data_IF_230970886120
#
_entry.id   IF_230970886120
#
_cell.length_a   1.000
_cell.length_b   1.000
_cell.length_c   1.000
_cell.angle_alpha   90.00
_cell.angle_beta   90.00
_cell.angle_gamma   90.00
#
_symmetry.space_group_name_H-M   'P 1'
#
loop_
_entity.id
_entity.type
_entity.pdbx_description
1 polymer ?
#
# COMPACT_ATOMS: atom_id res chain seq x y z
N UNK A 1 -22.70 11.69 4.67
CA UNK A 1 -23.07 11.82 3.60
C UNK A 1 -22.75 12.93 2.49
N UNK A 2 -23.80 14.04 2.84
CA UNK A 2 -24.07 15.55 2.28
C UNK A 2 -22.09 16.22 2.65
N UNK A 3 -22.37 16.20 3.86
CA UNK A 3 -20.87 17.16 4.56
C UNK A 3 -19.74 16.50 3.47
N UNK A 4 -19.64 15.61 2.74
CA UNK A 4 -18.43 15.01 2.50
C UNK A 4 -17.96 15.22 1.30
N UNK A 5 -19.34 15.41 0.53
CA UNK A 5 -19.36 15.85 -0.90
C UNK A 5 -19.14 17.60 -1.13
N UNK A 6 -19.08 18.14 -0.31
CA UNK A 6 -19.37 19.56 -0.22
C UNK A 6 -18.02 19.53 -0.04
N UNK A 7 -16.79 19.07 0.51
CA UNK A 7 -15.30 18.65 1.19
C UNK A 7 -14.60 18.60 -0.06
N UNK A 8 -15.06 17.84 -0.94
CA UNK A 8 -14.57 17.19 -1.97
C UNK A 8 -14.52 17.88 -2.84
N UNK A 9 -15.98 18.65 -3.43
CA UNK A 9 -15.82 19.36 -4.71
C UNK A 9 -15.31 21.01 -4.18
N UNK A 10 -15.25 21.45 -2.91
CA UNK A 10 -14.05 22.53 -2.29
C UNK A 10 -12.44 22.55 -2.70
N UNK A 11 -12.83 21.18 -2.58
CA UNK A 11 -11.00 20.98 -2.45
C UNK A 11 -10.40 20.63 -4.45
N UNK A 12 -11.55 19.97 -4.89
CA UNK A 12 -10.94 20.04 -6.32
C UNK A 12 -11.41 21.62 -7.30
N UNK A 13 -12.01 22.39 -6.73
CA UNK A 13 -12.36 23.58 -7.09
C UNK A 13 -10.95 24.61 -7.09
N UNK A 14 -10.88 24.28 -5.53
CA UNK A 14 -9.17 24.95 -5.12
C UNK A 14 -7.76 24.74 -5.83
N UNK A 15 -7.53 23.33 -5.97
CA UNK A 15 -6.74 22.94 -6.86
C UNK A 15 -7.04 23.25 -8.38
N UNK A 16 -7.94 23.10 -8.73
CA UNK A 16 -8.30 23.10 -10.21
C UNK A 16 -8.06 24.88 -10.60
N UNK A 17 -7.99 25.85 -9.37
CA UNK A 17 -8.17 27.38 -9.66
C UNK A 17 -6.23 28.22 -9.42
N UNK A 18 -6.35 26.90 -8.55
CA UNK A 18 -4.28 26.79 -8.41
C UNK A 18 -3.58 26.62 -9.83
N UNK A 19 -3.94 25.71 -10.51
CA UNK A 19 -3.44 25.04 -11.38
C UNK A 19 -3.91 26.16 -12.34
N UNK A 20 -4.59 26.74 -12.67
CA UNK A 20 -5.12 27.62 -13.48
C UNK A 20 -4.24 29.27 -13.49
N UNK A 21 -4.41 29.77 -11.76
CA UNK A 21 -3.36 30.98 -11.87
C UNK A 21 -1.76 30.58 -12.23
N UNK A 22 -1.39 29.38 -11.94
CA UNK A 22 0.14 29.01 -12.11
C UNK A 22 0.77 29.23 -13.57
N UNK A 23 -0.11 28.35 -14.60
CA UNK A 23 -0.68 28.19 -15.83
C UNK A 23 -0.91 29.87 -16.32
N UNK A 24 -0.83 30.87 -15.94
CA UNK A 24 -1.47 32.04 -16.45
C UNK A 24 -0.25 33.11 -15.78
N UNK A 25 -0.41 33.09 -14.66
CA UNK A 25 0.60 33.91 -14.09
C UNK A 25 1.78 33.50 -13.74
N UNK A 26 2.16 32.43 -14.02
CA UNK A 26 3.90 31.80 -13.49
C UNK A 26 4.80 32.88 -12.90
N UNK A 27 4.26 32.14 -11.22
CA UNK A 27 4.09 33.18 -10.21
C UNK A 27 6.29 32.72 -9.70
N UNK A 28 6.85 31.61 -10.21
CA UNK A 28 7.92 31.39 -9.93
C UNK A 28 8.95 31.89 -10.56
N UNK A 29 9.86 32.29 -10.39
CA UNK A 29 10.64 33.15 -11.48
C UNK A 29 12.31 32.10 -11.58
N UNK A 30 11.95 30.81 -10.98
CA UNK A 30 13.69 30.14 -11.71
C UNK A 30 12.42 28.52 -12.14
N UNK A 31 11.39 28.85 -12.78
CA UNK A 31 10.99 27.70 -13.61
C UNK A 31 10.53 29.02 -15.10
N UNK A 32 10.74 27.80 -15.94
CA UNK A 32 10.39 27.92 -17.57
C UNK A 32 9.20 28.45 -17.67
N UNK A 33 8.35 28.83 -18.65
CA UNK A 33 6.97 28.50 -19.32
C UNK A 33 6.25 26.80 -19.47
N UNK A 34 7.36 26.36 -19.74
CA UNK A 34 6.97 24.90 -20.11
C UNK A 34 6.87 23.89 -18.83
N UNK A 35 7.77 24.66 -17.39
CA UNK A 35 7.58 23.97 -16.38
C UNK A 35 6.40 24.45 -15.64
N UNK A 36 5.81 25.75 -15.87
CA UNK A 36 4.23 26.22 -15.39
C UNK A 36 3.61 25.27 -15.68
N UNK A 37 3.51 25.41 -17.04
CA UNK A 37 2.18 24.14 -17.95
C UNK A 37 2.46 22.89 -17.35
N UNK A 38 3.12 22.11 -17.20
CA UNK A 38 3.50 20.83 -16.60
C UNK A 38 2.86 21.05 -15.20
N UNK A 39 3.59 21.70 -14.12
CA UNK A 39 3.31 22.07 -13.03
C UNK A 39 1.61 22.28 -12.98
N UNK A 40 1.33 22.94 -13.32
CA UNK A 40 -0.46 23.24 -13.50
C UNK A 40 -1.08 21.23 -14.12
N UNK A 41 -0.53 20.37 -14.96
CA UNK A 41 -1.59 19.35 -15.26
C UNK A 41 -0.85 18.54 -13.89
N UNK A 42 0.63 18.38 -13.76
CA UNK A 42 0.63 17.71 -12.47
C UNK A 42 -0.43 18.59 -11.06
N UNK A 43 -0.99 19.31 -10.97
CA UNK A 43 -1.71 19.84 -9.82
C UNK A 43 -3.03 19.34 -9.98
N UNK A 44 -3.27 19.40 -11.81
CA UNK A 44 -4.39 18.66 -11.76
C UNK A 44 -4.98 17.26 -11.90
N UNK A 45 -4.11 16.73 -12.12
CA UNK A 45 -3.77 15.24 -12.08
C UNK A 45 -3.92 14.76 -10.56
N UNK A 46 -3.05 15.44 -9.86
CA UNK A 46 -3.13 15.43 -7.93
C UNK A 46 -4.48 15.68 -7.59
N UNK A 47 -5.23 16.54 -8.02
CA UNK A 47 -6.62 16.48 -7.99
C UNK A 47 -7.35 15.23 -8.38
N UNK A 48 -7.73 14.93 -9.25
CA UNK A 48 -7.92 13.46 -10.04
C UNK A 48 -7.71 12.48 -8.65
N UNK A 49 -6.66 12.39 -8.32
CA UNK A 49 -6.35 11.16 -8.08
C UNK A 49 -6.57 12.12 -5.98
N UNK A 50 -6.58 12.43 -5.61
CA UNK A 50 -6.86 12.70 -4.15
C UNK A 50 -8.34 13.20 -4.05
N UNK A 51 -9.23 14.19 -4.80
CA UNK A 51 -10.60 14.20 -4.77
C UNK A 51 -11.67 13.79 -5.44
N UNK A 52 -11.14 12.65 -6.70
CA UNK A 52 -12.10 12.19 -7.76
C UNK A 52 -12.86 12.75 -8.06
N UNK A 53 -12.87 13.86 -8.38
CA UNK A 53 -13.96 14.93 -8.45
C UNK A 53 -14.56 14.13 -9.91
N UNK A 54 -15.93 14.50 -10.06
CA UNK A 54 -17.21 13.90 -11.14
C UNK A 54 -17.07 12.24 -11.22
N UNK A 55 -16.63 11.40 -10.20
CA UNK A 55 -15.90 10.01 -10.19
C UNK A 55 -15.00 9.54 -11.15
N UNK A 56 -14.54 10.57 -11.57
CA UNK A 56 -12.70 10.23 -12.21
C UNK A 56 -12.07 9.37 -11.35
N UNK A 57 -11.56 8.41 -12.43
CA UNK A 57 -10.67 7.68 -12.21
C UNK A 57 -9.54 7.93 -11.96
N UNK A 58 -8.63 6.78 -11.54
CA UNK A 58 -6.82 7.57 -11.77
C UNK A 58 -6.06 7.44 -12.75
N UNK A 59 -6.77 6.33 -13.06
CA UNK A 59 -6.32 6.37 -14.81
C UNK A 59 -6.28 8.12 -15.63
N UNK A 60 -7.50 8.25 -15.51
CA UNK A 60 -7.92 9.75 -15.93
C UNK A 60 -6.46 10.80 -15.69
N UNK A 61 -6.36 10.83 -14.48
CA UNK A 61 -5.23 11.88 -13.85
C UNK A 61 -4.03 11.41 -14.59
N UNK A 62 -3.81 9.95 -14.65
CA UNK A 62 -2.62 10.23 -15.51
C UNK A 62 -2.69 10.06 -17.45
N UNK A 63 -3.59 10.24 -17.46
CA UNK A 63 -4.07 10.91 -18.83
C UNK A 63 -3.99 12.16 -19.12
N UNK A 64 -4.30 13.00 -18.05
CA UNK A 64 -3.74 14.37 -17.81
C UNK A 64 -2.32 14.93 -18.09
N UNK A 65 -1.57 13.81 -17.51
CA UNK A 65 0.09 14.11 -17.08
C UNK A 65 0.41 13.92 -18.74
N UNK A 66 -0.07 12.85 -19.50
CA UNK A 66 0.17 12.70 -20.89
C UNK A 66 -0.34 13.66 -21.37
N UNK A 67 -1.59 14.37 -21.46
CA UNK A 67 -1.82 15.72 -22.33
C UNK A 67 -0.98 17.01 -22.08
N UNK A 68 -0.84 16.73 -20.98
CA UNK A 68 0.40 18.34 -20.11
C UNK A 68 1.67 18.35 -21.25
N UNK A 69 2.17 16.74 -21.38
CA UNK A 69 3.37 16.44 -21.21
C UNK A 69 3.62 16.71 -23.07
N UNK A 70 2.44 16.43 -23.87
CA UNK A 70 2.41 16.30 -25.23
C UNK A 70 2.34 17.68 -25.67
N UNK A 71 1.30 18.64 -24.50
CA UNK A 71 1.22 20.27 -24.62
C UNK A 71 2.53 20.90 -24.67
N UNK A 72 3.44 20.49 -24.19
CA UNK A 72 4.59 20.95 -24.09
C UNK A 72 6.32 20.31 -24.85
N UNK A 73 5.26 19.60 -25.81
CA UNK A 73 6.29 18.89 -26.96
C UNK A 73 7.37 17.98 -26.19
N UNK A 74 6.70 17.37 -24.91
CA UNK A 74 7.88 16.19 -24.52
C UNK A 74 8.32 15.21 -25.52
N UNK A 75 9.54 14.54 -25.61
CA UNK A 75 9.55 13.42 -26.03
C UNK A 75 8.82 12.49 -25.30
N UNK A 76 7.62 11.52 -26.34
CA UNK A 76 6.93 10.82 -26.31
C UNK A 76 7.38 9.45 -24.90
N UNK A 77 8.92 9.16 -25.26
CA UNK A 77 9.75 8.42 -24.25
C UNK A 77 10.55 9.08 -22.82
N UNK A 78 9.98 10.90 -22.70
CA UNK A 78 9.90 10.93 -21.00
C UNK A 78 8.63 10.75 -21.02
N UNK A 79 7.33 11.20 -21.53
CA UNK A 79 5.89 11.19 -21.03
C UNK A 79 5.54 9.58 -20.70
N UNK A 80 5.56 8.76 -21.46
CA UNK A 80 5.36 7.25 -21.36
C UNK A 80 6.51 6.37 -21.15
N UNK A 81 7.50 6.87 -19.93
CA UNK A 81 8.45 6.47 -19.73
C UNK A 81 8.00 5.32 -18.52
N UNK A 82 7.15 5.66 -18.09
CA UNK A 82 6.97 4.77 -16.69
C UNK A 82 5.99 3.16 -17.24
N UNK A 83 5.78 3.39 -18.23
CA UNK A 83 5.32 1.92 -19.26
C UNK A 83 6.72 1.08 -19.44
N UNK A 84 7.35 1.37 -19.86
CA UNK A 84 8.87 0.85 -19.41
C UNK A 84 9.52 0.59 -18.23
N UNK A 85 9.24 0.74 -17.19
CA UNK A 85 9.76 0.46 -16.09
C UNK A 85 9.22 -0.74 -15.51
N UNK A 86 10.18 -1.66 -15.12
CA UNK A 86 10.33 -2.71 -15.11
C UNK A 86 9.62 -3.43 -13.83
N UNK A 87 9.28 -2.67 -12.81
CA UNK A 87 8.69 -2.36 -11.59
C UNK A 87 7.24 -2.57 -12.25
N UNK A 88 6.58 -2.09 -13.10
CA UNK A 88 5.11 -2.24 -13.29
C UNK A 88 4.98 -3.76 -14.19
N UNK A 89 5.58 -4.15 -14.81
CA UNK A 89 5.80 -5.79 -15.01
C UNK A 89 6.22 -6.68 -13.86
N UNK A 90 6.38 -6.56 -12.97
CA UNK A 90 6.27 -7.10 -11.45
C UNK A 90 4.75 -6.82 -11.36
N UNK A 91 4.08 -5.60 -11.01
CA UNK A 91 2.94 -5.10 -10.68
C UNK A 91 1.35 -5.53 -11.61
N UNK A 92 1.41 -5.60 -13.05
CA UNK A 92 0.57 -6.33 -13.85
C UNK A 92 0.81 -8.03 -13.51
N UNK A 93 1.79 -8.69 -13.37
CA UNK A 93 1.66 -9.80 -12.67
C UNK A 93 0.86 -10.33 -11.58
N UNK A 94 1.76 -9.62 -10.52
CA UNK A 94 1.02 -9.34 -9.13
C UNK A 94 -0.93 -9.67 -9.16
N UNK A 95 -1.57 -8.59 -9.85
CA UNK A 95 -2.90 -8.67 -10.43
C UNK A 95 -3.51 -10.15 -10.58
N UNK A 96 -2.92 -10.99 -11.41
CA UNK A 96 -3.34 -12.33 -12.03
C UNK A 96 -2.96 -13.14 -10.62
N UNK A 97 -1.85 -12.96 -9.78
CA UNK A 97 -1.66 -14.07 -8.68
C UNK A 97 -2.78 -13.95 -7.71
N UNK A 98 -3.29 -12.24 -7.64
CA UNK A 98 -4.56 -12.39 -6.35
C UNK A 98 -5.79 -12.88 -7.15
N UNK A 99 -6.13 -12.45 -8.57
CA UNK A 99 -7.48 -12.94 -9.04
C UNK A 99 -6.92 -14.91 -9.22
N UNK A 100 -6.27 -15.19 -9.47
CA UNK A 100 -6.07 -16.91 -9.12
C UNK A 100 -6.29 -17.02 -7.84
N UNK A 101 -5.74 -16.58 -6.88
CA UNK A 101 -5.98 -16.90 -5.41
C UNK A 101 -7.75 -17.09 -4.83
N UNK A 102 -8.63 -15.46 -5.75
CA UNK A 102 -9.69 -15.90 -5.69
C UNK A 102 -10.53 -17.27 -6.24
N UNK A 103 -10.15 -17.35 -7.28
CA UNK A 103 -10.59 -18.26 -8.59
C UNK A 103 -10.28 -19.49 -8.10
N UNK A 104 -9.23 -20.21 -7.53
CA UNK A 104 -8.93 -21.32 -7.05
C UNK A 104 -9.61 -21.55 -5.16
N UNK A 105 -9.99 -20.53 -5.06
CA UNK A 105 -10.43 -20.81 -3.44
C UNK A 105 -8.91 -21.00 -2.19
N UNK A 106 -7.87 -21.17 -2.78
CA UNK A 106 -6.42 -21.24 -2.18
C UNK A 106 -6.74 -20.53 -0.98
N UNK A 107 -6.63 -19.28 -0.89
CA UNK A 107 -6.44 -18.06 -0.28
C UNK A 107 -7.67 -18.30 1.00
N UNK A 108 -8.89 -18.31 0.68
CA UNK A 108 -10.28 -19.09 1.92
C UNK A 108 -9.50 -20.56 2.58
N UNK A 109 -8.93 -21.28 1.75
CA UNK A 109 -8.79 -22.67 2.28
C UNK A 109 -7.61 -22.22 3.37
N UNK A 110 -6.34 -21.47 3.33
CA UNK A 110 -5.59 -21.28 3.95
C UNK A 110 -5.99 -20.51 5.21
N UNK A 111 -7.16 -19.77 4.85
CA UNK A 111 -7.22 -18.66 6.31
C UNK A 111 -8.22 -19.48 7.51
N UNK A 112 -9.06 -20.60 6.92
CA UNK A 112 -10.36 -21.42 6.96
C UNK A 112 -9.09 -22.42 7.93
N UNK A 113 -7.71 -22.75 7.28
CA UNK A 113 -7.18 -24.20 7.83
C UNK A 113 -6.47 -23.26 9.14
N UNK A 114 -5.81 -22.17 9.34
CA UNK A 114 -5.95 -21.37 10.18
C UNK A 114 -6.52 -21.26 11.67
N UNK A 115 -7.74 -21.20 10.86
CA UNK A 115 -9.24 -20.62 12.47
C UNK A 115 -9.61 -22.13 12.66
N UNK A 116 -9.64 -23.24 12.02
CA UNK A 116 -9.49 -24.46 12.96
C UNK A 116 -8.79 -24.91 13.97
N UNK A 117 -7.41 -24.25 13.67
CA UNK A 117 -6.82 -25.08 15.07
C UNK A 117 -6.79 -23.79 16.39
N UNK A 118 -7.57 -22.72 16.18
CA UNK A 118 -8.04 -21.93 16.98
C UNK A 118 -8.05 -22.42 18.52
N UNK A 119 -8.66 -21.64 19.57
CA UNK A 119 -9.33 -22.04 20.64
C UNK A 119 -10.16 -20.88 20.82
N UNK A 120 -11.54 -21.09 21.62
CA UNK A 120 -12.53 -20.41 21.67
C UNK A 120 -12.58 -19.00 22.78
N UNK A 121 -11.18 -18.66 22.09
CA UNK A 121 -10.97 -17.94 22.70
C UNK A 121 -10.21 -16.03 21.89
N UNK A 122 -11.05 -14.91 22.33
CA UNK A 122 -10.56 -13.49 21.58
C UNK A 122 -9.33 -13.72 21.27
N UNK A 123 -8.13 -14.26 22.11
CA UNK A 123 -6.92 -14.31 22.18
C UNK A 123 -6.45 -14.68 20.73
N UNK A 124 -6.96 -16.12 21.02
CA UNK A 124 -6.28 -17.36 19.50
C UNK A 124 -6.97 -16.80 18.41
N UNK A 125 -8.18 -16.35 18.36
CA UNK A 125 -8.71 -15.70 17.17
C UNK A 125 -7.99 -14.34 16.53
N UNK A 126 -7.67 -13.75 17.41
CA UNK A 126 -7.44 -12.65 17.13
C UNK A 126 -5.88 -12.41 16.89
N UNK A 127 -4.61 -13.47 17.49
CA UNK A 127 -3.75 -13.69 16.92
C UNK A 127 -3.67 -14.90 15.65
N UNK A 128 -4.67 -15.55 15.67
CA UNK A 128 -4.68 -16.20 14.07
C UNK A 128 -4.54 -15.13 12.89
N UNK A 129 -5.42 -14.14 12.90
CA UNK A 129 -5.00 -13.37 11.74
C UNK A 129 -4.12 -12.57 11.31
N UNK A 130 -2.74 -12.54 12.08
CA UNK A 130 -1.62 -12.65 11.46
C UNK A 130 -0.71 -13.76 10.55
N UNK A 131 -0.88 -15.28 11.29
CA UNK A 131 -0.47 -15.54 10.24
C UNK A 131 -1.05 -15.74 8.93
N UNK A 132 -2.35 -16.08 8.75
CA UNK A 132 -3.40 -15.15 7.86
C UNK A 132 -2.54 -14.49 6.74
N UNK A 133 -2.73 -13.15 7.39
CA UNK A 133 -2.39 -12.13 6.87
C UNK A 133 -1.20 -12.45 6.54
N UNK A 134 0.28 -12.85 6.83
CA UNK A 134 1.59 -13.67 6.36
C UNK A 134 1.49 -13.97 5.64
N UNK A 135 0.71 -15.28 5.50
CA UNK A 135 0.64 -16.21 4.25
C UNK A 135 0.07 -16.03 3.28
N UNK A 136 -1.04 -15.19 3.22
CA UNK A 136 -1.36 -14.85 2.34
C UNK A 136 -0.98 -13.72 1.58
N UNK A 137 0.02 -12.70 1.94
CA UNK A 137 0.80 -11.64 1.07
C UNK A 137 1.84 -11.99 0.96
N UNK A 138 2.74 -12.99 1.40
CA UNK A 138 3.53 -14.09 0.52
C UNK A 138 3.17 -14.46 -0.79
N UNK A 139 1.56 -14.96 -0.67
CA UNK A 139 1.19 -15.38 -2.23
C UNK A 139 0.56 -14.42 -3.06
N UNK A 140 0.64 -12.98 -2.73
CA UNK A 140 -0.37 -12.22 -3.40
C UNK A 140 0.15 -10.64 -2.77
N UNK A 141 0.30 -9.41 -3.33
CA UNK A 141 0.82 -8.14 -2.90
C UNK A 141 -0.48 -7.74 -2.73
N UNK A 142 -1.52 -7.78 -4.00
CA UNK A 142 -2.71 -7.69 -3.84
C UNK A 142 -3.66 -7.29 -2.42
N UNK A 143 -3.61 -6.48 -1.71
CA UNK A 143 -4.09 -6.17 -0.54
C UNK A 143 -5.64 -6.25 -0.73
N UNK A 144 -6.69 -5.91 -2.39
CA UNK A 144 -7.87 -6.46 -1.93
C UNK A 144 -8.40 -7.59 -2.62
N UNK A 145 -7.62 -8.21 -2.88
CA UNK A 145 -7.75 -10.03 -2.77
C UNK A 145 -7.86 -10.26 -1.16
N UNK A 146 -6.61 -10.38 -0.25
CA UNK A 146 -6.56 -10.38 1.10
C UNK A 146 -7.78 -10.11 2.27
N UNK A 147 -7.85 -8.64 1.60
CA UNK A 147 -9.51 -8.35 2.22
C UNK A 147 -10.64 -8.79 1.75
N UNK A 148 -10.60 -9.11 0.45
CA UNK A 148 -11.74 -9.99 -0.47
C UNK A 148 -12.04 -11.65 0.42
N UNK A 149 -11.00 -11.96 0.73
CA UNK A 149 -10.88 -13.62 1.50
C UNK A 149 -10.89 -13.32 2.54
N UNK A 150 -10.40 -12.34 3.49
CA UNK A 150 -10.59 -12.18 4.87
C UNK A 150 -11.84 -11.62 5.72
N UNK A 151 -12.09 -10.75 5.52
CA UNK A 151 -13.39 -10.05 5.48
C UNK A 151 -14.71 -10.88 6.05
N UNK A 152 -15.36 -11.38 4.85
CA UNK A 152 -16.08 -12.66 4.74
C UNK A 152 -16.39 -13.61 5.92
N UNK A 153 -14.89 -13.97 5.91
CA UNK A 153 -14.23 -15.02 7.18
C UNK A 153 -14.62 -14.72 8.31
N UNK A 154 -14.18 -13.06 8.12
CA UNK A 154 -14.37 -12.47 10.13
C UNK A 154 -15.60 -12.47 9.94
N UNK A 155 -16.58 -11.83 9.10
CA UNK A 155 -18.23 -11.49 9.42
C UNK A 155 -18.45 -13.11 9.92
N UNK A 156 -18.51 -13.76 8.96
CA UNK A 156 -18.87 -15.59 9.32
C UNK A 156 -18.40 -15.77 11.02
N UNK A 157 -17.65 -15.49 11.19
CA UNK A 157 -16.88 -15.95 12.67
C UNK A 157 -18.07 -14.89 14.01
N UNK A 158 -18.02 -14.01 13.54
CA UNK A 158 -19.19 -12.61 13.97
C UNK A 158 -20.00 -13.46 14.56
N UNK A 159 -20.39 -14.10 12.93
CA UNK A 159 -21.74 -14.81 13.01
C UNK A 159 -22.21 -15.83 13.61
N UNK A 160 -21.68 -16.69 13.83
CA UNK A 160 -21.24 -18.12 14.64
C UNK A 160 -21.56 -17.87 15.79
N UNK A 161 -20.71 -16.80 16.35
CA UNK A 161 -19.98 -16.70 17.48
C UNK A 161 -21.26 -15.56 18.60
N UNK A 162 -22.21 -15.23 17.45
CA UNK A 162 -23.66 -14.38 17.93
C UNK A 162 -23.95 -13.41 18.39
N UNK A 163 -22.05 -12.61 18.12
CA UNK A 163 -21.29 -11.39 18.65
C UNK A 163 -22.90 -10.42 17.98
N UNK A 164 -23.01 -8.85 18.79
CA UNK A 164 -23.93 -7.74 18.46
C UNK A 164 -23.46 -6.86 17.53
N UNK A 165 -23.82 -6.82 16.73
CA UNK A 165 -23.13 -5.54 15.45
C UNK A 165 -22.79 -4.30 16.11
N UNK A 166 -21.80 -3.94 15.40
CA UNK A 166 -20.64 -2.70 16.36
C UNK A 166 -20.50 -3.17 17.58
N UNK A 167 -20.84 -3.98 18.42
CA UNK A 167 -19.91 -4.05 20.00
C UNK A 167 -18.45 -3.97 19.84
N UNK A 168 -17.86 -3.90 21.10
CA UNK A 168 -16.01 -4.07 20.67
C UNK A 168 -15.35 -5.57 20.51
N UNK A 169 -16.76 -6.87 20.71
CA UNK A 169 -16.12 -8.17 19.78
C UNK A 169 -16.01 -7.87 18.63
N UNK A 170 -17.46 -8.01 17.96
CA UNK A 170 -17.59 -7.42 16.60
C UNK A 170 -16.57 -6.79 16.34
N UNK A 171 -16.35 -5.32 16.70
CA UNK A 171 -15.51 -4.69 15.77
C UNK A 171 -14.06 -5.15 15.78
N UNK A 172 -13.07 -5.56 16.92
CA UNK A 172 -12.05 -6.51 17.65
C UNK A 172 -11.39 -7.18 16.21
N UNK A 173 -13.01 -8.63 15.95
CA UNK A 173 -12.76 -9.23 14.89
C UNK A 173 -12.28 -8.66 13.31
N UNK A 174 -13.70 -7.89 13.10
CA UNK A 174 -13.44 -7.23 11.68
C UNK A 174 -12.11 -6.44 11.41
N UNK A 175 -12.03 -5.76 12.83
CA UNK A 175 -10.53 -4.89 12.52
C UNK A 175 -9.40 -4.91 12.25
N UNK A 176 -8.90 -6.75 12.87
CA UNK A 176 -8.22 -7.13 13.15
C UNK A 176 -7.50 -7.93 11.52
N UNK A 177 -8.98 -8.58 11.11
CA UNK A 177 -9.01 -9.19 9.79
C UNK A 177 -8.57 -8.13 9.15
N UNK A 178 -9.06 -6.93 8.79
CA UNK A 178 -7.97 -5.87 8.14
C UNK A 178 -7.45 -5.35 8.04
N UNK A 179 -6.40 -5.19 8.85
CA UNK A 179 -5.48 -4.94 9.84
C UNK A 179 -4.35 -5.44 9.33
N UNK A 180 -4.72 -6.65 9.53
CA UNK A 180 -3.66 -8.15 9.03
C UNK A 180 -3.87 -8.07 7.71
N UNK A 181 -4.88 -8.22 6.84
CA UNK A 181 -4.47 -8.27 5.64
C UNK A 181 -3.81 -6.46 4.89
N UNK A 182 -3.75 -5.68 5.12
CA UNK A 182 -3.24 -4.61 5.23
C UNK A 182 -1.38 -4.78 5.40
N UNK A 183 -1.22 -4.96 6.83
CA UNK A 183 -0.05 -4.30 7.46
C UNK A 183 0.86 -5.58 7.32
N UNK A 184 1.22 -6.59 7.44
CA UNK A 184 1.88 -7.63 7.92
C UNK A 184 2.90 -7.89 6.37
N UNK A 185 1.95 -7.73 5.17
CA UNK A 185 3.00 -7.77 4.04
C UNK A 185 3.51 -6.72 3.47
N UNK A 186 3.71 -5.01 4.12
CA UNK A 186 4.55 -4.41 4.23
C UNK A 186 5.97 -4.93 4.42
N UNK A 187 6.40 -5.81 5.04
CA UNK A 187 7.46 -6.22 5.42
C UNK A 187 8.80 -6.41 4.86
N UNK A 188 7.58 -7.07 3.35
CA UNK A 188 8.53 -7.54 2.21
C UNK A 188 8.33 -7.11 0.94
N UNK A 189 9.28 -6.93 0.02
CA UNK A 189 9.04 -6.19 -1.48
C UNK A 189 7.85 -6.88 -1.77
N UNK A 190 7.39 -8.21 -2.13
CA UNK A 190 6.39 -8.63 -2.42
C UNK A 190 4.93 -8.44 -2.33
N UNK A 191 4.92 -8.19 -0.90
CA UNK A 191 4.06 -8.34 -0.11
C UNK A 191 2.54 -7.36 -0.17
N UNK A 192 2.86 -6.26 -0.76
CA UNK A 192 1.97 -5.36 -1.37
C UNK A 192 2.24 -4.71 -2.29
N UNK A 193 1.25 -4.14 -2.76
CA UNK A 193 1.42 -3.39 -4.23
C UNK A 193 2.71 -1.86 -4.00
N UNK A 194 3.00 -1.56 -2.94
CA UNK A 194 3.12 0.00 -2.56
C UNK A 194 5.14 -1.03 -3.15
N UNK A 195 5.24 -2.07 -2.92
CA UNK A 195 7.06 -2.60 -2.92
C UNK A 195 7.39 -2.57 -4.24
N UNK A 196 6.84 -3.10 -5.04
CA UNK A 196 6.97 -3.11 -6.66
C UNK A 196 7.16 -1.25 -6.98
N UNK A 197 5.97 -0.57 -6.45
CA UNK A 197 6.36 0.56 -6.84
C UNK A 197 7.13 1.31 -6.58
N UNK A 198 7.14 1.87 -5.11
CA UNK A 198 8.11 2.75 -4.41
C UNK A 198 9.29 1.97 -5.30
N UNK A 199 10.03 0.84 -5.68
CA UNK A 199 11.20 0.00 -6.21
C UNK A 199 11.22 0.90 -7.18
N UNK A 200 9.70 0.80 -8.07
CA UNK A 200 10.06 1.67 -9.42
C UNK A 200 10.58 3.20 -9.42
N UNK A 201 9.74 3.71 -8.42
CA UNK A 201 10.24 5.17 -8.15
C UNK A 201 11.71 5.19 -8.09
N UNK A 202 11.93 4.64 -7.06
CA UNK A 202 13.33 4.71 -6.63
C UNK A 202 14.37 4.60 -7.75
N UNK A 203 14.02 3.58 -8.40
CA UNK A 203 14.94 3.43 -9.70
C UNK A 203 15.06 4.55 -10.64
N UNK A 204 13.66 5.18 -11.10
CA UNK A 204 13.47 6.19 -11.66
C UNK A 204 14.18 7.32 -11.41
N UNK A 205 14.53 7.58 -10.12
CA UNK A 205 15.71 8.51 -9.41
C UNK A 205 16.85 7.84 -9.40
N UNK A 206 17.71 6.93 -9.72
CA UNK A 206 18.77 6.17 -9.69
C UNK A 206 18.94 5.29 -8.55
N UNK A 207 18.19 5.41 -7.08
CA UNK A 207 18.56 4.42 -6.88
C UNK A 207 17.85 3.37 -6.69
N UNK A 208 18.79 2.33 -6.64
CA UNK A 208 18.61 0.58 -6.40
C UNK A 208 18.17 0.34 -5.28
N UNK A 209 16.96 -0.10 -5.44
CA UNK A 209 16.19 -0.95 -4.20
C UNK A 209 16.22 -2.43 -4.30
N UNK A 210 16.77 -3.56 -3.14
CA UNK A 210 16.92 -4.73 -3.52
C UNK A 210 15.78 -5.29 -2.57
N UNK A 211 14.93 -6.47 -2.59
CA UNK A 211 14.50 -7.64 -1.89
C UNK A 211 14.80 -7.32 -0.47
N UNK A 212 16.30 -7.37 -0.42
CA UNK A 212 17.20 -7.61 0.89
C UNK A 212 16.88 -6.19 1.58
N UNK A 213 17.12 -5.19 1.26
CA UNK A 213 17.27 -3.81 1.59
C UNK A 213 15.77 -3.47 2.14
N UNK A 214 14.80 -3.86 1.27
CA UNK A 214 13.22 -3.76 1.68
C UNK A 214 13.14 -4.61 3.31
N UNK A 215 13.66 -5.84 3.10
CA UNK A 215 13.69 -6.67 4.19
C UNK A 215 14.32 -6.04 5.61
N UNK A 216 15.43 -5.70 4.92
CA UNK A 216 16.60 -5.02 6.34
C UNK A 216 16.01 -3.50 7.27
N UNK A 217 14.88 -3.13 6.27
CA UNK A 217 14.47 -1.85 6.86
C UNK A 217 13.21 -1.89 7.47
N UNK A 218 12.18 -2.96 7.49
CA UNK A 218 10.85 -2.64 6.99
C UNK A 218 10.38 -4.23 7.78
N UNK A 219 11.35 -4.94 7.57
CA UNK A 219 10.48 -6.38 9.00
C UNK A 219 10.43 -6.07 9.68
N UNK A 220 11.31 -5.71 10.93
CA UNK A 220 11.12 -5.44 12.17
C UNK A 220 10.12 -4.49 12.38
N UNK A 221 10.10 -3.12 11.53
CA UNK A 221 9.28 -2.43 12.04
C UNK A 221 8.21 -2.42 12.21
N UNK A 222 7.78 -3.35 11.24
CA UNK A 222 6.64 -4.08 10.34
C UNK A 222 6.15 -4.96 11.67
N UNK A 223 6.70 -6.14 12.06
CA UNK A 223 6.59 -6.97 12.80
C UNK A 223 6.04 -6.43 14.29
N UNK A 224 7.19 -5.06 14.48
CA UNK A 224 6.27 -4.74 16.14
C UNK A 224 5.33 -4.35 15.70
N UNK A 225 4.79 -3.72 15.12
CA UNK A 225 3.94 -2.54 14.44
C UNK A 225 2.59 -3.48 14.32
N UNK A 226 2.85 -4.50 13.89
CA UNK A 226 1.80 -5.54 13.84
C UNK A 226 1.45 -6.33 15.06
N UNK A 227 2.32 -6.34 15.66
CA UNK A 227 2.03 -7.23 16.89
C UNK A 227 1.43 -6.35 18.16
N UNK A 228 2.35 -4.67 18.43
CA UNK A 228 1.63 -4.48 19.46
C UNK A 228 0.00 -3.56 18.99
N UNK A 229 -0.53 -3.81 17.55
CA UNK A 229 -1.62 -2.92 17.52
C UNK A 229 -2.61 -4.39 17.47
N UNK A 230 -2.24 -5.77 17.14
CA UNK A 230 -3.13 -6.67 17.79
C UNK A 230 -3.21 -6.63 19.40
N UNK A 231 -1.91 -6.79 20.21
CA UNK A 231 -1.76 -6.54 21.78
C UNK A 231 -2.75 -5.48 22.16
N UNK A 232 -2.60 -4.28 21.90
CA UNK A 232 -3.07 -2.83 21.76
C UNK A 232 -4.93 -3.01 21.46
N UNK A 233 -5.19 -3.79 20.65
CA UNK A 233 -6.65 -3.81 20.15
C UNK A 233 -7.25 -4.59 21.30
N UNK A 234 -6.53 -5.61 21.56
CA UNK A 234 -7.30 -6.75 23.03
C UNK A 234 -7.57 -5.99 23.72
N UNK A 235 -6.48 -5.21 24.69
CA UNK A 235 -6.47 -4.05 25.28
C UNK A 235 -7.93 -2.75 25.75
N UNK A 236 -7.63 -2.46 24.48
CA UNK A 236 -8.16 -1.22 24.25
C UNK A 236 -9.44 -0.88 23.72
N UNK A 237 -10.13 -2.64 23.05
CA UNK A 237 -11.33 -3.11 22.62
C UNK A 237 -11.52 -4.29 23.06
N UNK A 238 -11.34 -4.42 24.25
CA UNK A 238 -11.80 -5.40 25.17
C UNK A 238 -13.10 -6.17 25.02
N UNK A 239 -13.71 -6.91 24.47
CA UNK A 239 -14.73 -7.59 24.56
C UNK A 239 -15.80 -7.21 25.52
N UNK A 240 -17.17 -7.30 25.62
CA UNK A 240 -17.70 -7.63 27.23
C UNK A 240 -18.68 -9.24 26.65
N UNK A 241 -18.51 -9.67 25.66
CA UNK A 241 -19.19 -10.87 25.60
C UNK A 241 -18.19 -12.27 25.20
N UNK A 242 -18.27 -13.23 25.97
CA UNK A 242 -17.42 -14.21 25.33
C UNK A 242 -17.61 -15.34 24.50
N UNK A 243 -16.90 -15.69 23.53
CA UNK A 243 -17.36 -16.52 22.20
C UNK A 243 -17.57 -17.85 23.34
N UNK A 244 -18.63 -18.28 22.00
CA UNK A 244 -19.23 -19.61 22.60
C UNK A 244 -18.46 -20.82 22.30
N UNK A 245 -18.18 -21.70 22.45
CA UNK A 245 -17.78 -23.16 22.05
C UNK A 245 -18.17 -23.85 21.12
N UNK A 246 -19.36 -23.41 21.30
CA UNK A 246 -19.95 -24.41 19.92
C UNK A 246 -19.88 -23.72 18.66
N UNK A 247 -19.37 -22.58 18.74
CA UNK A 247 -19.13 -22.10 17.06
C UNK A 247 -18.02 -22.46 16.54
N UNK A 248 -17.30 -22.93 17.43
CA UNK A 248 -15.58 -23.04 16.97
C UNK A 248 -15.81 -24.43 16.67
N UNK A 249 -16.51 -25.34 17.05
CA UNK A 249 -16.77 -26.85 17.38
C UNK A 249 -17.42 -26.70 15.64
N UNK A 250 -18.08 -26.17 15.29
CA UNK A 250 -19.26 -26.00 14.15
C UNK A 250 -18.18 -25.83 13.00
N UNK A 251 -16.75 -24.48 13.05
CA UNK A 251 -16.12 -23.97 12.26
C UNK A 251 -15.16 -25.80 12.35
N UNK A 252 -14.91 -26.16 12.86
CA UNK A 252 -14.00 -27.38 13.24
C UNK A 252 -14.42 -28.63 12.33
N UNK A 253 -16.02 -28.74 12.52
CA UNK A 253 -16.45 -30.42 11.97
C UNK A 253 -16.66 -29.58 10.51
N UNK A 254 -16.50 -28.83 9.79
CA UNK A 254 -16.36 -28.33 7.99
C UNK A 254 -15.01 -28.55 7.38
N UNK A 255 -15.17 -30.16 6.77
CA UNK A 255 -14.47 -31.01 6.29
C UNK A 255 -14.03 -30.18 4.89
N UNK A 256 -12.25 -29.45 5.15
CA UNK A 256 -12.09 -28.79 3.03
C UNK A 256 -12.31 -30.40 2.83
N UNK A 257 -12.92 -29.59 0.94
CA UNK A 257 -12.71 -31.07 -0.10
C UNK A 257 -11.28 -31.44 0.07
N UNK A 258 -11.15 -32.32 -0.33
CA UNK A 258 -9.60 -32.42 -1.33
C UNK A 258 -9.00 -31.10 -1.62
N UNK A 259 -7.53 -30.53 -2.05
CA UNK A 259 -7.26 -29.69 -2.87
C UNK A 259 -7.07 -29.94 -4.44
N UNK A 260 -7.74 -28.85 -4.90
CA UNK A 260 -8.42 -29.26 -6.25
C UNK A 260 -6.50 -29.27 -6.78
N UNK A 261 -6.43 -29.77 -8.63
CA UNK A 261 -5.32 -29.39 -8.89
C UNK A 261 -5.07 -27.60 -9.22
N UNK A 262 -5.54 -27.13 -9.26
CA UNK A 262 -5.64 -26.28 -9.42
C UNK A 262 -5.28 -25.13 -8.62
N UNK A 263 -5.50 -25.55 -7.04
CA UNK A 263 -5.10 -24.49 -5.80
C UNK A 263 -3.83 -25.40 -5.26
N UNK A 264 -3.30 -26.85 -5.85
CA UNK A 264 -1.91 -27.47 -5.67
C UNK A 264 -1.14 -26.60 -6.45
N UNK A 265 -1.44 -26.56 -7.90
CA UNK A 265 -0.12 -25.86 -9.07
C UNK A 265 -0.43 -23.93 -8.59
N UNK A 266 -1.42 -23.81 -8.50
CA UNK A 266 -1.24 -22.08 -7.58
C UNK A 266 -0.60 -21.84 -6.49
N UNK A 267 -0.57 -22.79 -5.41
CA UNK A 267 0.06 -22.95 -4.00
C UNK A 267 1.21 -22.71 -4.65
N UNK A 268 2.12 -23.86 -5.31
CA UNK A 268 3.27 -24.28 -5.79
C UNK A 268 4.21 -23.19 -6.76
N UNK A 269 3.33 -22.79 -7.73
CA UNK A 269 4.12 -21.34 -8.49
C UNK A 269 4.41 -20.21 -7.35
N UNK A 270 3.19 -19.92 -6.30
CA UNK A 270 3.51 -19.07 -5.71
C UNK A 270 4.70 -18.81 -4.82
N UNK A 271 3.89 -20.07 -3.99
CA UNK A 271 5.73 -20.00 -3.57
C UNK A 271 7.05 -20.38 -3.89
N UNK A 272 6.65 -20.30 -5.38
CA UNK A 272 8.21 -20.35 -5.95
C UNK A 272 8.47 -18.90 -6.57
N UNK A 273 7.28 -18.05 -6.87
CA UNK A 273 7.80 -16.52 -6.84
C UNK A 273 8.54 -16.34 -5.62
N UNK A 274 8.08 -16.27 -4.01
CA UNK A 274 8.46 -15.39 -3.35
C UNK A 274 9.84 -16.21 -3.40
N UNK A 275 10.13 -17.52 -2.99
CA UNK A 275 11.16 -18.49 -2.51
C UNK A 275 12.02 -17.23 -3.73
N UNK A 276 11.68 -17.55 -5.26
CA UNK A 276 12.96 -16.89 -6.03
C UNK A 276 13.13 -15.42 -6.14
N UNK A 277 12.19 -14.75 -5.61
CA UNK A 277 12.24 -12.94 -5.44
C UNK A 277 13.16 -12.63 -4.11
N UNK A 278 13.28 -13.93 -2.97
CA UNK A 278 13.98 -14.07 -2.24
C UNK A 278 15.58 -14.37 -1.81
N UNK A 279 15.73 -15.28 -3.17
CA UNK A 279 16.71 -15.74 -3.30
C UNK A 279 17.72 -14.95 -4.88
N UNK A 280 16.90 -13.95 -4.63
CA UNK A 280 17.20 -12.68 -6.17
C UNK A 280 18.92 -12.76 -6.35
N UNK A 281 19.55 -12.72 -5.22
CA UNK A 281 20.74 -12.89 -5.10
C UNK A 281 21.95 -13.63 -5.75
N UNK A 282 21.18 -15.10 -5.45
CA UNK A 282 22.05 -16.06 -6.11
C UNK A 282 22.15 -16.12 -7.23
N UNK A 283 20.95 -15.69 -7.88
CA UNK A 283 20.73 -16.00 -9.51
C UNK A 283 20.18 -15.02 -10.59
N UNK A 284 20.44 -14.16 -10.03
CA UNK A 284 20.48 -12.48 -10.35
C UNK A 284 19.08 -12.21 -11.56
N UNK A 285 18.11 -12.83 -11.54
CA UNK A 285 17.10 -12.46 -11.92
C UNK A 285 16.32 -11.53 -11.27
N UNK A 286 15.42 -10.60 -12.08
CA UNK A 286 14.83 -9.38 -11.10
C UNK A 286 13.49 -10.02 -10.99
N UNK A 287 12.84 -9.23 -10.19
CA UNK A 287 11.58 -9.95 -9.86
C UNK A 287 10.28 -9.60 -10.50
N UNK A 288 10.46 -8.66 -11.78
CA UNK A 288 9.75 -8.66 -13.03
C UNK A 288 10.17 -10.06 -14.00
N UNK A 289 11.29 -10.58 -14.42
CA UNK A 289 11.34 -12.01 -14.69
C UNK A 289 10.17 -12.89 -14.00
N UNK A 290 10.74 -13.09 -12.67
CA UNK A 290 9.91 -14.18 -11.94
C UNK A 290 8.67 -13.96 -11.89
N UNK A 291 8.13 -12.87 -11.76
CA UNK A 291 6.61 -12.67 -12.02
C UNK A 291 6.00 -12.99 -13.41
N UNK A 292 6.52 -12.42 -14.16
CA UNK A 292 5.96 -12.43 -15.63
C UNK A 292 6.48 -14.63 -15.93
N UNK A 293 7.17 -15.24 -15.44
CA UNK A 293 7.17 -16.13 -15.88
C UNK A 293 6.22 -17.48 -14.85
N UNK A 294 6.23 -16.65 -13.82
CA UNK A 294 4.80 -17.32 -13.03
C UNK A 294 3.38 -17.21 -13.38
N UNK A 295 3.65 -16.00 -13.93
CA UNK A 295 1.90 -15.74 -14.63
C UNK A 295 1.74 -16.31 -16.44
N UNK A 296 3.33 -16.67 -16.87
CA UNK A 296 3.04 -17.46 -18.04
C UNK A 296 2.99 -18.48 -17.53
N UNK A 297 3.21 -19.73 -16.40
CA UNK A 297 2.67 -21.17 -15.62
C UNK A 297 1.41 -20.72 -15.41
N UNK A 298 0.89 -19.94 -14.89
CA UNK A 298 -0.91 -20.26 -14.68
C UNK A 298 -1.71 -20.12 -16.16
N UNK A 299 -1.19 -19.96 -16.96
CA UNK A 299 -1.90 -19.97 -18.17
C UNK A 299 -1.40 -21.68 -18.80
N UNK A 300 -0.55 -21.59 -19.01
CA UNK A 300 0.11 -23.32 -19.39
C UNK A 300 -0.27 -24.36 -18.75
N UNK A 301 -0.18 -24.02 -17.43
CA UNK A 301 -0.79 -25.02 -16.68
C UNK A 301 -2.44 -24.91 -16.49
N UNK A 302 -3.38 -24.01 -17.75
CA UNK A 302 -4.38 -24.26 -17.19
C UNK A 302 -5.48 -23.67 -16.00
N UNK A 303 -4.53 -22.66 -15.01
CA UNK A 303 -5.14 -22.62 -13.86
C UNK A 303 -5.61 -20.90 -14.44
N UNK A 304 -5.66 -20.34 -15.11
CA UNK A 304 -6.14 -19.35 -15.98
C UNK A 304 -6.58 -19.61 -17.28
N UNK A 305 -7.36 -18.87 -18.05
CA UNK A 305 -7.83 -18.79 -19.35
C UNK A 305 -7.43 -17.53 -19.60
N UNK A 306 -7.60 -17.18 -21.37
CA UNK A 306 -7.70 -15.94 -22.25
C UNK A 306 -8.85 -15.61 -21.85
N UNK A 307 -9.74 -16.06 -20.82
CA UNK A 307 -11.36 -14.90 -20.98
C UNK A 307 -10.65 -14.37 -18.90
N UNK A 308 -9.64 -14.98 -18.63
CA UNK A 308 -9.57 -14.30 -17.19
C UNK A 308 -8.46 -12.89 -17.60
N UNK A 309 -8.05 -12.87 -18.91
CA UNK A 309 -7.04 -11.83 -18.76
C UNK A 309 -7.55 -10.60 -18.45
N UNK A 310 -8.68 -9.98 -18.86
CA UNK A 310 -9.53 -9.01 -18.68
C UNK A 310 -10.05 -8.83 -17.05
N UNK A 311 -10.61 -10.14 -16.45
CA UNK A 311 -10.93 -9.80 -15.11
C UNK A 311 -9.94 -9.64 -14.48
N UNK A 312 -8.65 -10.25 -14.44
CA UNK A 312 -8.09 -10.19 -13.45
C UNK A 312 -6.82 -8.95 -13.21
N UNK A 313 -6.85 -8.27 -14.73
CA UNK A 313 -6.49 -6.95 -14.89
C UNK A 313 -6.77 -6.05 -14.23
N UNK A 314 -6.38 -4.89 -13.66
CA UNK A 314 -7.13 -3.63 -12.85
C UNK A 314 -6.53 -2.23 -14.02
N UNK A 315 -6.81 -2.38 -15.11
CA UNK A 315 -6.38 -1.20 -16.18
C UNK A 315 -6.30 0.14 -15.90
N UNK A 316 -7.40 0.72 -15.28
CA UNK A 316 -7.33 2.03 -14.23
C UNK A 316 -6.30 1.89 -13.39
N UNK A 317 -5.88 1.10 -12.43
CA UNK A 317 -4.80 1.02 -11.58
C UNK A 317 -3.07 0.76 -12.62
N UNK A 318 -3.47 0.19 -13.50
CA UNK A 318 -2.01 -0.13 -14.13
C UNK A 318 -1.76 1.29 -15.38
N UNK A 319 -2.57 1.65 -15.72
CA UNK A 319 -2.18 3.18 -16.45
C UNK A 319 -2.13 4.15 -14.62
N UNK A 320 -2.89 4.24 -14.52
CA UNK A 320 -2.17 5.37 -12.99
C UNK A 320 -0.78 5.25 -12.65
N UNK A 321 -0.49 4.34 -12.01
CA UNK A 321 0.84 3.56 -12.06
C UNK A 321 1.85 3.91 -13.04
N UNK A 322 1.57 3.42 -14.04
CA UNK A 322 2.47 3.69 -15.68
C UNK A 322 2.94 4.93 -15.70
N UNK A 323 1.64 5.98 -15.52
CA UNK A 323 2.01 7.41 -15.73
C UNK A 323 2.51 7.88 -14.29
N UNK A 324 1.95 7.55 -12.71
CA UNK A 324 3.21 8.23 -11.96
C UNK A 324 4.67 7.56 -12.18
N UNK A 325 5.16 6.42 -12.77
CA UNK A 325 6.30 6.46 -12.61
C UNK A 325 6.81 7.38 -13.64
N UNK A 326 6.56 7.71 -14.39
CA UNK A 326 6.56 8.65 -15.15
C UNK A 326 6.78 10.38 -15.07
N UNK A 327 6.06 10.57 -13.90
CA UNK A 327 6.41 11.69 -13.22
C UNK A 327 8.23 12.45 -12.94
N UNK A 328 8.55 11.41 -12.35
CA UNK A 328 10.48 11.48 -12.09
C UNK A 328 11.03 11.80 -13.41
N UNK A 329 10.65 11.20 -14.60
CA UNK A 329 11.20 11.76 -16.08
C UNK A 329 10.87 13.28 -16.54
N UNK A 330 9.46 13.23 -16.07
CA UNK A 330 8.89 14.30 -16.65
C UNK A 330 9.61 15.68 -15.48
N UNK A 331 9.25 15.68 -14.22
CA UNK A 331 10.01 16.38 -13.26
C UNK A 331 11.34 16.99 -13.61
N UNK A 332 11.97 16.15 -13.90
CA UNK A 332 13.95 16.37 -14.41
C UNK A 332 13.57 17.03 -16.21
N UNK A 333 12.79 16.59 -16.69
CA UNK A 333 12.49 16.84 -17.86
C UNK A 333 12.20 18.84 -18.16
N UNK A 334 11.56 19.20 -16.87
CA UNK A 334 11.05 20.54 -16.87
C UNK A 334 11.57 21.23 -15.56
N UNK A 335 12.93 20.86 -14.78
CA UNK A 335 13.72 21.43 -14.18
C UNK A 335 12.88 21.53 -12.85
N UNK A 336 11.53 20.79 -12.44
CA UNK A 336 10.90 20.68 -11.70
C UNK A 336 11.45 20.43 -10.56
N UNK A 337 12.22 18.76 -10.82
CA UNK A 337 12.79 18.41 -9.94
C UNK A 337 13.96 19.12 -8.47
N UNK A 338 14.47 20.02 -9.65
CA UNK A 338 15.33 20.99 -9.16
C UNK A 338 14.80 22.11 -8.19
N UNK A 339 13.89 22.79 -8.96
CA UNK A 339 12.96 24.04 -7.43
C UNK A 339 12.68 23.36 -6.75
N UNK A 340 12.21 22.15 -6.75
CA UNK A 340 11.24 21.41 -5.71
C UNK A 340 12.64 20.77 -4.38
N UNK A 341 13.68 20.92 -5.21
CA UNK A 341 14.69 20.03 -3.77
C UNK A 341 15.64 21.79 -3.53
N UNK A 342 15.16 22.73 -4.21
CA UNK A 342 15.41 23.82 -3.48
C UNK A 342 14.85 24.39 -2.62
N UNK A 343 13.64 23.88 -2.42
CA UNK A 343 12.55 24.27 -1.10
C UNK A 343 12.61 22.92 -0.25
N UNK A 344 12.59 21.87 -0.77
CA UNK A 344 12.34 20.99 0.49
C UNK A 344 13.67 20.34 1.50
N UNK A 345 14.94 20.53 0.66
CA UNK A 345 16.04 20.11 1.39
C UNK A 345 16.62 21.21 2.31
N UNK A 346 16.44 22.77 2.09
CA UNK A 346 16.43 23.25 3.22
C UNK A 346 16.04 23.62 4.02
N UNK A 347 14.29 22.97 3.68
CA UNK A 347 13.19 22.66 4.90
C UNK A 347 13.54 21.61 5.88
N UNK A 348 14.09 20.79 5.51
CA UNK A 348 14.71 19.54 6.50
C UNK A 348 16.12 19.94 7.26
N UNK A 349 16.96 21.15 7.20
CA UNK A 349 17.99 21.13 8.05
C UNK A 349 17.59 21.44 9.32
N UNK A 350 17.03 21.37 10.39
CA UNK A 350 16.69 22.17 11.68
C UNK A 350 16.52 20.65 11.93
N UNK A 351 16.10 19.83 10.87
CA UNK A 351 16.32 18.23 11.81
C UNK A 351 16.78 17.01 11.52
N UNK A 352 17.50 17.66 10.29
CA UNK A 352 18.56 16.55 9.57
C UNK A 352 19.96 16.11 10.83
N UNK A 353 20.28 16.82 11.18
CA UNK A 353 21.38 17.10 12.12
C UNK A 353 21.06 15.84 13.45
N UNK A 354 20.29 14.71 13.62
CA UNK A 354 19.77 13.67 14.38
C UNK A 354 18.91 13.24 13.96
N UNK A 355 19.48 11.92 13.63
CA UNK A 355 18.89 10.47 13.16
C UNK A 355 17.33 10.32 13.68
N UNK A 356 16.98 10.48 15.52
CA UNK A 356 15.95 10.25 15.56
C UNK A 356 14.66 11.50 15.87
N UNK A 357 15.33 13.06 15.39
CA UNK A 357 14.77 14.19 15.43
C UNK A 357 13.95 14.02 14.16
N UNK A 358 15.16 13.45 12.75
CA UNK A 358 14.66 13.16 11.87
C UNK A 358 13.22 12.51 11.50
N UNK A 359 13.52 11.35 12.01
CA UNK A 359 13.00 10.20 12.05
C UNK A 359 11.25 10.11 12.34
N UNK A 360 11.24 10.73 13.52
CA UNK A 360 10.39 10.86 14.11
C UNK A 360 9.26 12.42 13.68
N UNK A 361 10.36 13.13 13.17
CA UNK A 361 9.36 14.86 12.46
C UNK A 361 9.02 14.02 11.54
N UNK A 362 9.71 13.50 10.43
CA UNK A 362 9.56 12.86 9.20
C UNK A 362 8.04 12.08 9.48
N UNK A 363 8.14 11.28 10.26
CA UNK A 363 7.00 9.95 10.37
C UNK A 363 5.74 10.91 10.63
N UNK A 364 5.62 11.79 11.98
CA UNK A 364 4.98 13.00 12.38
C UNK A 364 4.19 13.26 11.30
N UNK A 365 5.22 14.14 10.25
CA UNK A 365 4.49 14.83 9.05
C UNK A 365 3.61 13.96 8.28
N UNK A 366 4.29 12.84 8.01
CA UNK A 366 3.77 12.03 6.87
C UNK A 366 2.17 11.22 7.63
N UNK A 367 2.29 10.97 8.69
CA UNK A 367 1.14 10.77 9.94
C UNK A 367 0.20 11.67 9.40
N UNK A 368 0.84 12.77 9.84
CA UNK A 368 -0.36 13.76 9.44
C UNK A 368 -0.80 14.61 7.88
N UNK A 369 -0.06 14.14 7.41
CA UNK A 369 -0.12 14.41 6.07
C UNK A 369 -1.22 13.21 4.99
N UNK A 370 -1.23 12.03 5.63
CA UNK A 370 -1.97 10.93 5.14
C UNK A 370 -3.40 11.24 5.47
N UNK A 371 -3.99 11.91 6.06
CA UNK A 371 -5.32 12.60 6.38
C UNK A 371 -5.65 13.38 4.95
N UNK A 372 -4.77 13.81 4.04
CA UNK A 372 -5.04 14.48 3.15
C UNK A 372 -4.68 13.82 1.55
N UNK A 373 -3.41 13.19 1.74
CA UNK A 373 -3.12 11.42 0.44
C UNK A 373 -3.69 10.44 1.09
N UNK A 374 -4.87 10.59 0.59
CA UNK A 374 -5.93 9.55 1.00
C UNK A 374 -5.53 8.46 -0.06
N UNK A 375 -4.81 8.52 -1.15
CA UNK A 375 -4.34 7.88 -2.51
C UNK A 375 -2.98 6.83 -1.69
N UNK A 376 -2.70 6.82 -0.38
CA UNK A 376 -1.76 6.07 0.15
C UNK A 376 -0.38 6.61 -0.84
N UNK A 377 -0.06 7.90 -0.59
CA UNK A 377 0.96 8.59 -0.72
C UNK A 377 1.29 7.72 -2.27
N UNK A 378 1.11 7.35 -3.04
CA UNK A 378 1.47 7.21 -4.28
C UNK A 378 1.90 8.16 -5.10
N UNK A 379 1.10 9.56 -5.04
CA UNK A 379 0.92 10.77 -5.68
C UNK A 379 2.73 11.28 -4.55
N UNK A 380 2.58 11.06 -3.61
CA UNK A 380 3.82 11.59 -2.61
C UNK A 380 4.80 10.80 -3.04
N UNK A 381 5.03 10.36 -2.69
CA UNK A 381 6.53 9.26 -3.41
C UNK A 381 6.65 9.69 -4.45
N UNK A 382 5.79 9.09 -5.93
CA UNK A 382 6.06 10.10 -6.97
C UNK A 382 6.65 11.02 -6.96
N UNK A 383 6.08 12.17 -6.08
CA UNK A 383 7.05 13.78 -6.21
C UNK A 383 8.54 13.41 -4.93
N UNK A 384 8.66 13.13 -4.35
CA UNK A 384 9.17 12.70 -3.33
C UNK A 384 10.58 12.17 -3.96
N UNK A 385 10.21 10.86 -4.56
CA UNK A 385 11.49 10.17 -5.09
C UNK A 385 12.69 10.65 -5.98
N UNK A 386 12.83 11.97 -6.72
CA UNK A 386 13.33 12.46 -7.26
C UNK A 386 14.22 13.24 -6.54
N UNK A 387 13.83 13.19 -5.21
CA UNK A 387 14.56 14.50 -4.31
C UNK A 387 15.03 13.82 -3.31
N UNK A 388 14.88 12.67 -3.51
CA UNK A 388 15.72 12.23 -2.42
C UNK A 388 16.91 11.86 -2.34
N UNK A 389 17.80 11.65 -3.98
CA UNK A 389 19.03 11.85 -3.95
C UNK A 389 19.69 13.28 -3.26
N UNK A 390 19.06 13.75 -3.41
CA UNK A 390 19.63 15.48 -2.75
C UNK A 390 19.66 15.32 -1.53
N UNK A 391 18.18 15.12 -1.08
CA UNK A 391 18.68 14.88 0.45
C UNK A 391 19.98 13.72 1.33
N UNK A 392 19.64 13.08 0.41
CA UNK A 392 21.20 11.81 0.80
C UNK A 392 22.75 12.54 0.84
N UNK A 393 22.25 13.51 -0.72
CA UNK A 393 23.76 14.34 -0.62
C UNK A 393 24.06 14.67 0.46
N UNK A 394 23.11 16.22 0.51
CA UNK A 394 23.01 17.54 1.74
C UNK A 394 23.00 16.37 2.97
N UNK A 395 22.16 15.51 3.54
CA UNK A 395 22.33 15.14 4.94
C UNK A 395 22.60 13.58 5.17
N UNK A 396 23.26 13.13 4.28
CA UNK A 396 23.70 11.58 4.71
C UNK A 396 22.78 10.78 5.13
N UNK A 397 21.30 11.10 4.52
CA UNK A 397 19.94 10.21 4.86
C UNK A 397 19.91 9.14 3.69
N UNK A 398 20.01 8.03 4.03
CA UNK A 398 19.80 7.06 3.37
C UNK A 398 18.08 7.07 2.57
N UNK A 399 17.81 6.69 1.11
CA UNK A 399 16.38 7.22 0.60
C UNK A 399 15.05 5.36 1.66
N UNK A 400 16.66 4.71 1.51
CA UNK A 400 15.71 3.02 2.62
C UNK A 400 15.08 3.69 3.65
N UNK A 401 15.39 4.77 4.44
CA UNK A 401 14.43 5.26 5.79
C UNK A 401 13.19 6.19 5.44
N UNK A 402 13.47 6.46 4.29
CA UNK A 402 11.82 7.12 3.62
C UNK A 402 11.01 6.54 3.29
N UNK A 403 11.65 5.28 2.93
CA UNK A 403 10.84 3.68 2.47
C UNK A 403 9.81 3.67 3.62
N UNK A 404 10.33 3.12 4.73
CA UNK A 404 10.02 3.18 5.74
C UNK A 404 9.18 3.82 6.66
N UNK A 405 9.33 5.39 6.14
CA UNK A 405 8.46 6.20 7.23
C UNK A 405 6.45 6.18 6.00
N UNK A 406 7.39 6.16 4.91
CA UNK A 406 5.65 6.14 3.85
C UNK A 406 5.33 4.68 4.30
N UNK A 407 5.59 3.97 4.02
CA UNK A 407 5.11 2.44 4.20
C UNK A 407 4.31 2.51 5.76
N UNK A 408 5.17 2.62 6.86
CA UNK A 408 4.45 3.14 8.19
C UNK A 408 2.99 4.13 8.46
N UNK A 409 3.19 4.79 7.83
CA UNK A 409 2.20 6.15 7.66
C UNK A 409 1.32 6.09 6.38
N UNK A 410 1.81 5.16 5.52
CA UNK A 410 0.13 4.76 4.57
C UNK A 410 -0.44 3.69 4.40
N UNK A 411 -0.34 3.20 5.58
CA UNK A 411 -0.92 2.01 6.29
C UNK A 411 -1.94 2.51 7.27
N UNK A 412 -1.70 3.84 7.41
CA UNK A 412 -2.94 4.53 8.44
C UNK A 412 -4.20 4.64 8.27
N UNK A 413 -5.08 4.45 9.01
CA UNK A 413 -6.70 4.26 9.01
C UNK A 413 -7.51 4.50 10.23
N UNK A 414 -7.21 6.75 10.66
CA UNK A 414 -7.45 6.88 11.55
C UNK A 414 -9.28 6.99 11.20
N UNK A 415 -9.53 7.51 10.26
CA UNK A 415 -10.60 7.77 9.73
C UNK A 415 -11.50 6.84 8.59
N UNK A 416 -12.41 7.16 8.43
CA UNK A 416 -13.39 6.33 7.49
C UNK A 416 -12.85 6.30 6.07
N UNK A 417 -12.62 7.76 5.76
CA UNK A 417 -12.23 7.86 4.73
C UNK A 417 -10.56 7.48 3.83
N UNK A 418 -10.18 7.58 4.90
CA UNK A 418 -8.30 7.92 4.83
C UNK A 418 -7.84 6.36 4.12
N UNK A 419 -8.22 5.54 4.30
CA UNK A 419 -7.79 4.49 3.88
C UNK A 419 -8.76 3.56 2.44
N UNK A 420 -8.80 3.21 1.54
CA UNK A 420 -9.29 2.77 0.08
C UNK A 420 -9.38 1.51 0.93
N UNK A 421 -8.67 0.88 1.19
CA UNK A 421 -8.89 -0.84 1.95
C UNK A 421 -9.97 -0.79 3.28
N UNK A 422 -9.82 0.08 4.11
CA UNK A 422 -10.76 0.11 5.18
C UNK A 422 -11.99 0.81 4.67
N UNK A 423 -12.51 1.38 3.62
CA UNK A 423 -14.01 1.65 2.79
C UNK A 423 -14.11 0.21 2.22
N UNK A 424 -13.48 -0.31 1.38
CA UNK A 424 -13.98 -1.56 1.30
C UNK A 424 -14.36 -2.57 2.03
N UNK A 425 -13.13 -2.88 3.59
CA UNK A 425 -13.39 -4.09 4.12
C UNK A 425 -15.34 -3.35 4.73
N UNK A 426 -15.34 -2.07 4.94
CA UNK A 426 -16.76 -2.04 5.64
C UNK A 426 -17.83 -1.98 4.92
N UNK A 427 -17.61 -1.74 3.45
CA UNK A 427 -18.81 -2.19 2.39
C UNK A 427 -18.54 -3.68 2.09
N UNK A 428 -17.90 -4.53 2.45
CA UNK A 428 -17.78 -6.04 2.64
C UNK A 428 -18.46 -6.36 3.83
N UNK A 429 -18.26 -6.10 4.90
CA UNK A 429 -18.72 -6.51 6.35
C UNK A 429 -20.23 -5.93 6.54
N UNK A 430 -20.81 -4.80 5.84
CA UNK A 430 -22.02 -4.56 5.89
C UNK A 430 -22.89 -3.55 7.23
N UNK A 431 -23.85 -4.64 7.41
CA UNK A 431 -23.83 -3.98 8.73
C UNK A 431 -22.90 -4.59 9.95
N UNK A 432 -22.37 -5.30 9.60
CA UNK A 432 -21.35 -5.62 10.69
C UNK A 432 -20.15 -5.33 10.79
N UNK A 433 -19.93 -4.00 10.06
CA UNK A 433 -18.74 -2.80 10.35
C UNK A 433 -18.43 -2.75 11.28
N UNK A 434 -17.37 -2.47 11.40
CA UNK A 434 -17.02 -1.71 12.69
C UNK A 434 -17.64 -0.24 12.92
N UNK A 435 -17.86 0.39 14.02
CA UNK A 435 -17.91 1.66 14.30
C UNK A 435 -17.22 3.02 14.29
N UNK A 436 -17.30 4.14 13.73
CA UNK A 436 -15.67 5.12 13.48
C UNK A 436 -15.22 5.06 14.59
N UNK A 437 -15.81 5.08 15.71
CA UNK A 437 -15.08 5.43 17.14
C UNK A 437 -14.11 4.33 17.26
N UNK A 438 -14.32 2.92 17.44
CA UNK A 438 -13.91 1.91 17.36
C UNK A 438 -12.53 1.87 15.88
N UNK A 439 -13.02 2.30 14.90
CA UNK A 439 -11.86 2.27 14.18
C UNK A 439 -11.08 3.90 14.23
N UNK A 440 -11.43 4.78 14.70
CA UNK A 440 -10.33 5.64 15.71
C UNK A 440 -9.13 5.47 16.54
N UNK A 441 -9.62 4.87 17.55
CA UNK A 441 -8.88 4.26 18.90
C UNK A 441 -8.13 3.22 18.29
N UNK A 442 -8.62 2.00 16.95
CA UNK A 442 -7.53 0.98 16.25
C UNK A 442 -6.41 1.93 15.56
N UNK A 443 -6.44 2.84 14.96
CA UNK A 443 -5.91 3.56 14.41
C UNK A 443 -4.77 4.39 15.07
N UNK A 444 -5.70 4.68 16.21
CA UNK A 444 -4.29 5.10 17.13
C UNK A 444 -3.33 4.73 17.87
N UNK A 445 -3.82 3.14 18.32
CA UNK A 445 -3.20 1.98 18.65
C UNK A 445 -2.34 2.17 17.57
N UNK A 446 -2.30 1.78 16.06
CA UNK A 446 -1.38 1.41 14.87
C UNK A 446 -0.39 2.63 14.96
N UNK A 447 -0.34 4.05 15.02
CA UNK A 447 -0.08 5.20 14.79
C UNK A 447 1.07 5.01 16.33
N UNK A 448 0.70 4.58 17.45
CA UNK A 448 1.79 4.45 18.26
C UNK A 448 2.33 3.36 18.50
N UNK A 449 1.58 2.43 17.49
CA UNK A 449 2.64 1.09 17.24
C UNK A 449 3.52 1.43 16.65
N UNK A 450 3.18 1.60 15.83
CA UNK A 450 4.36 2.75 14.55
C UNK A 450 5.52 3.47 15.72
N UNK A 451 5.62 4.34 15.95
CA UNK A 451 6.53 4.81 16.84
C UNK A 451 6.93 4.18 17.98
N UNK A 452 6.66 3.36 18.20
CA UNK A 452 7.50 2.26 19.29
C UNK A 452 8.27 1.27 17.96
N UNK A 453 7.56 1.18 17.57
CA UNK A 453 8.57 0.62 16.32
C UNK A 453 9.75 1.26 15.62
N UNK A 454 9.52 2.34 15.46
CA UNK A 454 10.59 3.24 15.15
C UNK A 454 11.86 3.49 16.15
N UNK A 455 11.10 3.94 17.32
CA UNK A 455 12.34 3.20 18.36
C UNK A 455 13.66 2.23 18.47
N UNK A 456 12.71 1.14 17.83
CA UNK A 456 13.30 0.12 17.85
C UNK A 456 14.35 0.45 16.54
N UNK A 457 13.70 0.82 15.91
CA UNK A 457 14.21 0.95 13.73
C UNK A 457 15.54 1.30 14.13
N UNK A 458 15.55 2.61 14.72
CA UNK A 458 16.42 3.91 14.22
C UNK A 458 17.78 3.27 14.55
N UNK A 459 17.94 2.55 16.10
CA UNK A 459 19.12 2.00 16.40
C UNK A 459 19.81 1.15 15.25
N UNK A 460 19.08 0.09 14.97
CA UNK A 460 19.49 -0.50 13.89
C UNK A 460 19.80 -0.65 12.34
N UNK A 461 18.88 0.82 12.13
CA UNK A 461 19.60 1.61 10.41
C UNK A 461 20.05 2.36 10.57
N UNK A 462 21.16 3.10 12.28
CA UNK A 462 22.15 3.65 12.67
C UNK A 462 23.14 2.69 11.89
N UNK A 463 22.94 1.78 12.84
CA UNK A 463 24.48 0.32 12.57
C UNK A 463 24.19 0.07 11.51
N UNK A 464 23.67 -0.11 10.58
CA UNK A 464 23.45 -0.25 8.98
C UNK A 464 23.90 0.68 8.33
N UNK A 465 24.71 1.85 8.67
CA UNK A 465 25.09 2.66 8.21
C UNK A 465 24.41 3.92 7.27
N UNK A 466 22.74 3.86 7.64
CA UNK A 466 21.18 4.54 6.38
C UNK A 466 21.47 6.11 7.19
N UNK A 467 22.78 6.47 8.27
CA UNK A 467 22.80 7.72 8.55
C UNK A 467 24.79 8.09 8.42
N UNK A 468 24.85 9.11 7.64
CA UNK A 468 25.88 9.48 7.87
C UNK A 468 26.72 9.93 9.40
#
# INVERSE_FOLDING_TARGET
MIKNIRTTHIGSVLMALIAIVIMIMRPFNDLDDTAHIMLAGIIIALCIWIFKPFKLTYAIGGLVLALFGLLIELPPTVIFSGFTQPALWTLIPAFFFGYTLQKTGLGRRIAMAVIKICRPTYISLIFAWIPIGVALSILTPATTVRVAIMLPIAVQCCELFNLKKGSKGNSLIILTAFAMALIPGSGWLTGVIWGPFIQGQMAGAGIMVTFGDWIGVLLVPVAIATTLLVIGGLLVLKPDEMLSPQAIEAIKKQHPAKMSKDEITSAIILVAVFVASLTGGLHGLSTAVICIAAMLCFFIFGVLETKDFNSAANWNLIIFIAMAFSLGPLFSATGISEWLAGIVVPALEPIAGNPWLFVFAAALFMFIWSLIDVAMFLPTISIMAPILPRIQEAYQVDPLVWIAIFILAGNAFFLAYQNMWAVMSRSIAGNRAWTNQHQGKYGLIYFIACLLALVVAVPIWINAGLFG
#
